data_IF_451487859359
#
_entry.id   IF_451487859359
#
_cell.length_a   1.000
_cell.length_b   1.000
_cell.length_c   1.000
_cell.angle_alpha   90.00
_cell.angle_beta   90.00
_cell.angle_gamma   90.00
#
_symmetry.space_group_name_H-M   'P 1'
#
loop_
_entity.id
_entity.type
_entity.pdbx_description
1 polymer ?
#
# COMPACT_ATOMS: atom_id res chain seq x y z
N UNK A 1 -21.28 9.28 -0.57
CA UNK A 1 -20.68 8.83 -2.50
C UNK A 1 -22.35 9.21 -2.98
N UNK A 2 -22.31 9.68 -4.03
CA UNK A 2 -23.10 9.75 -5.21
C UNK A 2 -23.87 8.59 -5.57
N UNK A 3 -22.83 7.71 -5.98
CA UNK A 3 -22.89 6.23 -6.54
C UNK A 3 -23.86 5.57 -5.56
N UNK A 4 -23.10 5.09 -4.04
CA UNK A 4 -23.90 4.53 -3.24
C UNK A 4 -25.38 4.69 -2.88
N UNK A 5 -25.66 6.22 -2.69
CA UNK A 5 -26.97 6.83 -2.77
C UNK A 5 -27.74 6.40 -3.51
N UNK A 6 -27.57 6.32 -5.39
CA UNK A 6 -27.99 6.28 -6.60
C UNK A 6 -28.51 4.53 -6.08
N UNK A 7 -27.59 3.76 -5.73
CA UNK A 7 -27.89 2.11 -5.98
C UNK A 7 -29.18 2.22 -4.74
N UNK A 8 -28.66 2.73 -3.48
CA UNK A 8 -29.74 2.43 -2.66
C UNK A 8 -31.07 2.80 -2.92
N UNK A 9 -31.16 4.47 -3.29
CA UNK A 9 -32.55 4.94 -3.96
C UNK A 9 -32.91 3.75 -4.59
N UNK A 10 -32.29 3.42 -6.25
CA UNK A 10 -32.81 2.48 -6.72
C UNK A 10 -33.35 0.89 -6.59
N UNK A 11 -33.48 0.81 -4.80
CA UNK A 11 -33.59 -0.48 -4.38
C UNK A 11 -32.63 -1.84 -4.98
N UNK A 12 -31.65 -1.72 -5.20
CA UNK A 12 -30.64 -2.77 -5.51
C UNK A 12 -29.62 -2.85 -4.89
N UNK A 13 -29.16 -2.33 -3.84
CA UNK A 13 -28.16 -2.25 -3.00
C UNK A 13 -28.11 -3.43 -1.80
N UNK A 14 -29.15 -4.52 -1.60
CA UNK A 14 -29.26 -5.50 -1.43
C UNK A 14 -28.52 -6.23 -1.37
N UNK A 15 -28.85 -6.99 -2.82
CA UNK A 15 -28.14 -7.98 -4.12
C UNK A 15 -26.19 -7.47 -3.48
N UNK A 16 -26.06 -6.28 -3.56
CA UNK A 16 -24.33 -5.93 -3.27
C UNK A 16 -23.71 -6.17 -2.16
N UNK A 17 -24.92 -5.67 -0.77
CA UNK A 17 -24.45 -5.26 0.73
C UNK A 17 -23.59 -6.65 1.08
N UNK A 18 -23.82 -7.87 0.77
CA UNK A 18 -23.05 -9.08 1.30
C UNK A 18 -21.63 -9.18 0.92
N UNK A 19 -21.41 -8.59 -0.11
CA UNK A 19 -19.88 -8.65 -0.70
C UNK A 19 -19.45 -7.91 -1.73
N UNK A 20 -19.80 -6.94 -0.94
CA UNK A 20 -19.69 -5.21 -2.05
C UNK A 20 -19.65 -4.16 -0.49
N UNK A 21 -18.17 -3.92 -1.37
CA UNK A 21 -17.59 -2.50 -0.37
C UNK A 21 -17.42 -1.39 -1.52
N UNK A 22 -18.42 -0.21 -1.14
CA UNK A 22 -17.41 0.99 -2.06
C UNK A 22 -16.44 1.97 -1.57
N UNK A 23 -14.80 1.29 -1.76
CA UNK A 23 -13.92 1.98 -0.94
C UNK A 23 -13.53 3.15 -1.75
N UNK A 24 -13.81 4.29 -0.67
CA UNK A 24 -13.26 5.40 -1.61
C UNK A 24 -12.23 6.11 -0.76
N UNK A 25 -11.65 6.85 -1.59
CA UNK A 25 -10.19 7.67 -1.11
C UNK A 25 -10.15 8.26 0.52
N UNK A 26 -9.54 8.34 1.44
CA UNK A 26 -9.43 8.83 2.37
C UNK A 26 -9.69 10.18 2.56
N UNK A 27 -9.26 11.00 1.25
CA UNK A 27 -9.88 12.76 1.34
C UNK A 27 -11.52 12.84 1.01
N UNK A 28 -11.84 11.63 0.14
CA UNK A 28 -13.82 11.58 -0.17
C UNK A 28 -14.44 11.29 1.11
N UNK A 29 -13.38 10.17 2.32
CA UNK A 29 -13.92 9.72 3.15
C UNK A 29 -14.46 10.85 4.25
N UNK A 30 -13.11 11.32 4.34
CA UNK A 30 -13.29 12.66 5.51
C UNK A 30 -14.30 13.73 4.68
N UNK A 31 -14.91 14.14 3.98
CA UNK A 31 -15.84 14.94 3.74
C UNK A 31 -16.91 14.19 3.70
N UNK A 32 -17.52 12.88 3.99
CA UNK A 32 -18.83 12.41 4.36
C UNK A 32 -19.27 13.33 6.03
N UNK A 33 -20.24 13.42 6.11
CA UNK A 33 -20.83 13.86 7.60
C UNK A 33 -20.92 12.41 8.52
N UNK A 34 -20.56 12.53 9.49
CA UNK A 34 -20.65 11.16 10.55
C UNK A 34 -22.39 10.85 10.84
N UNK A 35 -23.19 11.84 10.47
CA UNK A 35 -24.52 10.70 10.16
C UNK A 35 -24.96 10.60 8.85
N UNK A 36 -23.83 10.64 8.06
CA UNK A 36 -24.18 9.31 6.80
C UNK A 36 -23.56 8.01 6.91
N UNK A 37 -24.52 7.20 7.91
CA UNK A 37 -23.87 5.95 8.26
C UNK A 37 -23.91 5.11 7.20
N UNK A 38 -24.38 5.26 6.23
CA UNK A 38 -24.57 4.72 4.98
C UNK A 38 -23.29 4.58 4.46
N UNK A 39 -22.86 6.24 4.19
CA UNK A 39 -21.14 6.14 3.56
C UNK A 39 -20.51 5.67 4.61
N UNK A 40 -20.29 5.73 5.73
CA UNK A 40 -19.72 5.46 7.02
C UNK A 40 -19.70 4.24 7.25
N UNK A 41 -20.27 3.11 7.17
CA UNK A 41 -20.41 1.72 6.84
C UNK A 41 -19.72 1.11 5.64
N UNK A 42 -20.34 1.76 4.17
CA UNK A 42 -20.15 1.01 2.74
C UNK A 42 -18.95 1.72 2.17
N UNK A 43 -18.42 2.60 2.51
CA UNK A 43 -17.06 3.41 2.20
C UNK A 43 -16.41 4.18 2.93
N UNK A 44 -15.81 3.02 3.88
CA UNK A 44 -14.80 3.41 4.99
C UNK A 44 -13.38 3.01 3.84
N UNK A 45 -12.04 3.80 3.81
CA UNK A 45 -11.31 3.43 3.15
C UNK A 45 -11.17 2.22 3.99
N UNK A 46 -10.79 1.86 4.94
CA UNK A 46 -9.88 0.62 5.77
C UNK A 46 -10.91 0.15 6.86
N UNK A 47 -11.75 -0.78 6.43
CA UNK A 47 -12.50 -1.33 7.43
C UNK A 47 -11.61 -2.45 7.90
N UNK A 48 -10.95 -2.36 9.14
CA UNK A 48 -10.18 -3.31 9.89
C UNK A 48 -11.13 -4.54 10.62
N UNK A 49 -12.17 -4.83 10.61
CA UNK A 49 -13.15 -5.36 10.64
C UNK A 49 -13.36 -6.80 10.17
N UNK A 50 -12.69 -6.84 9.15
CA UNK A 50 -12.71 -8.39 7.86
C UNK A 50 -14.21 -7.95 7.01
N UNK A 51 -14.63 -6.92 6.95
CA UNK A 51 -15.74 -6.73 5.71
C UNK A 51 -15.42 -6.42 4.48
N UNK A 52 -14.21 -6.42 3.85
CA UNK A 52 -13.64 -6.39 2.98
C UNK A 52 -12.07 -7.53 2.49
N UNK A 53 -12.85 -8.35 3.00
CA UNK A 53 -12.15 -9.84 2.76
C UNK A 53 -11.37 -10.21 1.36
N UNK A 54 -11.50 -9.01 0.13
CA UNK A 54 -10.53 -9.38 -0.86
C UNK A 54 -9.43 -7.76 -0.45
N UNK A 55 -9.58 -7.08 0.39
CA UNK A 55 -8.76 -6.17 0.74
C UNK A 55 -7.68 -6.45 2.68
N UNK A 56 -8.61 -7.34 3.15
CA UNK A 56 -8.25 -7.60 4.35
C UNK A 56 -7.87 -8.89 4.63
N UNK A 57 -6.77 -9.36 5.03
CA UNK A 57 -6.62 -10.43 5.72
C UNK A 57 -5.91 -10.94 6.80
N UNK A 58 -6.53 -12.11 7.90
CA UNK A 58 -6.06 -11.98 9.17
C UNK A 58 -4.34 -12.57 9.06
N UNK A 59 -3.63 -12.13 9.88
CA UNK A 59 -2.54 -12.13 10.36
C UNK A 59 -2.61 -12.62 12.04
N UNK A 60 -1.22 -13.03 12.22
CA UNK A 60 -1.17 -13.15 13.92
C UNK A 60 -0.04 -12.30 14.27
N UNK A 61 -0.08 -11.98 15.23
CA UNK A 61 0.71 -10.75 16.16
C UNK A 61 2.02 -11.85 16.59
N UNK A 62 2.92 -11.01 17.06
CA UNK A 62 4.05 -11.75 18.28
C UNK A 62 3.69 -12.56 19.16
N UNK A 63 2.45 -12.67 19.89
CA UNK A 63 2.13 -13.19 20.47
C UNK A 63 1.11 -14.35 20.17
N UNK A 64 0.90 -14.49 19.29
CA UNK A 64 -0.37 -15.66 18.08
C UNK A 64 -1.82 -15.11 18.11
N UNK A 65 -2.25 -13.26 18.41
CA UNK A 65 -3.41 -12.69 18.42
C UNK A 65 -3.61 -12.50 16.84
N UNK A 66 -4.90 -12.87 16.48
CA UNK A 66 -5.31 -12.61 15.12
C UNK A 66 -5.99 -11.12 15.06
N UNK A 67 -4.72 -10.97 14.09
CA UNK A 67 -5.09 -9.18 13.57
C UNK A 67 -5.76 -8.76 12.39
N UNK A 68 -6.29 -7.68 11.69
CA UNK A 68 -6.77 -7.80 10.42
C UNK A 68 -5.36 -6.77 10.08
N UNK A 69 -4.91 -7.14 8.77
CA UNK A 69 -4.07 -6.11 7.59
C UNK A 69 -4.26 -6.34 6.94
N UNK A 70 -3.88 -4.93 6.27
CA UNK A 70 -4.74 -5.11 4.76
C UNK A 70 -3.63 -6.34 3.90
N UNK A 71 -4.03 -6.81 2.94
CA UNK A 71 -3.92 -7.84 1.64
C UNK A 71 -3.16 -6.85 0.52
N UNK A 72 -2.83 -5.53 0.64
CA UNK A 72 -1.98 -5.16 -0.42
C UNK A 72 -1.50 -3.90 0.47
N UNK A 73 -0.33 -3.08 -0.01
CA UNK A 73 0.35 -2.15 0.37
C UNK A 73 -0.21 -0.87 -0.47
N UNK A 74 -1.23 0.04 0.35
CA UNK A 74 -2.10 1.04 -1.02
C UNK A 74 -0.90 2.04 -1.18
N UNK A 75 0.56 2.33 -0.13
CA UNK A 75 1.13 3.16 -0.35
C UNK A 75 2.13 2.46 -1.52
N UNK A 76 2.34 1.39 -1.40
CA UNK A 76 3.54 1.03 -3.00
C UNK A 76 2.48 0.56 -3.90
N UNK A 77 1.16 0.52 -3.97
CA UNK A 77 0.19 0.75 -5.02
C UNK A 77 0.30 2.50 -5.77
N UNK A 78 0.40 2.87 -4.68
CA UNK A 78 -0.26 4.54 -5.01
C UNK A 78 1.48 4.66 -5.34
N UNK A 79 2.71 4.28 -5.22
CA UNK A 79 4.04 5.12 -6.20
C UNK A 79 4.47 4.03 -6.63
N UNK A 80 4.43 2.71 -7.02
CA UNK A 80 3.77 2.33 -8.83
C UNK A 80 2.88 3.00 -9.80
N UNK A 81 1.38 3.25 -8.95
CA UNK A 81 0.71 3.98 -10.48
C UNK A 81 1.15 5.40 -10.73
N UNK A 82 2.30 5.81 -9.66
CA UNK A 82 2.47 7.11 -9.82
C UNK A 82 3.75 7.16 -11.18
N UNK A 83 4.10 6.04 -10.50
CA UNK A 83 5.36 5.34 -11.94
C UNK A 83 4.89 5.54 -13.21
N UNK A 84 3.68 4.09 -13.26
CA UNK A 84 3.25 4.05 -14.34
C UNK A 84 3.12 4.91 -15.21
N UNK A 85 1.90 6.19 -14.22
CA UNK A 85 1.86 7.42 -15.01
C UNK A 85 2.63 8.18 -16.13
N UNK A 86 4.32 7.87 -15.39
CA UNK A 86 4.97 8.61 -16.64
C UNK A 86 4.95 7.57 -18.41
N UNK A 87 3.89 7.08 -18.30
CA UNK A 87 4.37 6.31 -19.57
C UNK A 87 2.76 6.37 -20.03
N UNK A 88 1.94 6.93 -19.13
CA UNK A 88 0.60 7.24 -19.47
C UNK A 88 0.05 7.23 -20.97
N UNK A 89 1.02 8.24 -22.07
CA UNK A 89 0.73 8.70 -23.16
C UNK A 89 0.90 7.58 -24.14
N UNK A 90 1.88 7.01 -24.28
CA UNK A 90 2.19 5.70 -25.00
C UNK A 90 1.45 4.47 -24.61
N UNK A 91 1.08 3.92 -23.21
CA UNK A 91 0.21 3.14 -23.52
C UNK A 91 -0.97 3.30 -23.76
N UNK A 92 -1.73 3.94 -23.92
CA UNK A 92 -2.98 4.54 -24.01
C UNK A 92 -3.11 4.50 -25.75
N UNK A 93 -1.78 4.28 -26.56
CA UNK A 93 -2.32 4.40 -27.74
C UNK A 93 -1.93 3.35 -28.49
N UNK A 94 -1.73 1.96 -27.59
CA UNK A 94 -1.30 0.62 -27.67
C UNK A 94 -2.79 -0.21 -28.36
N UNK A 95 -2.58 -1.04 -29.37
CA UNK A 95 -3.48 -2.98 -29.06
C UNK A 95 -3.59 -3.18 -27.20
N UNK A 96 -4.81 -3.78 -27.06
CA UNK A 96 -4.54 -4.23 -26.15
C UNK A 96 -3.28 -5.90 -25.85
N UNK A 97 -2.83 -6.18 -26.89
CA UNK A 97 -1.85 -7.31 -27.07
C UNK A 97 -0.31 -6.33 -27.11
N UNK A 98 -0.15 -5.24 -27.41
CA UNK A 98 0.96 -4.62 -27.37
C UNK A 98 1.15 -3.38 -25.94
N UNK A 99 -0.40 -3.28 -25.11
CA UNK A 99 -0.28 -2.70 -23.96
C UNK A 99 0.40 -3.99 -23.14
N UNK A 100 -0.46 -5.47 -22.65
CA UNK A 100 -0.30 -6.12 -22.11
C UNK A 100 0.96 -6.92 -21.90
N UNK A 101 1.98 -6.84 -22.99
CA UNK A 101 2.77 -7.23 -23.15
C UNK A 101 3.82 -6.26 -22.74
N UNK A 102 4.11 -4.72 -23.16
CA UNK A 102 4.61 -4.08 -22.45
C UNK A 102 4.31 -3.23 -21.03
N UNK A 103 3.30 -3.40 -20.29
CA UNK A 103 3.20 -3.57 -18.70
C UNK A 103 3.91 -4.90 -18.16
N UNK A 104 3.81 -5.92 -18.61
CA UNK A 104 4.66 -6.82 -18.37
C UNK A 104 6.24 -7.00 -17.97
N UNK A 105 6.53 -6.58 -19.55
CA UNK A 105 8.03 -6.01 -19.40
C UNK A 105 8.40 -4.78 -18.49
N UNK A 106 7.51 -3.82 -18.44
CA UNK A 106 7.58 -2.77 -17.57
C UNK A 106 7.42 -2.66 -16.11
N UNK A 107 6.92 -4.14 -15.94
CA UNK A 107 6.70 -4.41 -14.06
C UNK A 107 8.12 -5.07 -13.96
N UNK A 108 8.55 -6.23 -14.96
CA UNK A 108 9.35 -6.74 -14.84
C UNK A 108 10.65 -5.81 -14.51
N UNK A 109 11.27 -4.83 -15.89
CA UNK A 109 12.59 -4.24 -14.96
C UNK A 109 12.27 -3.19 -13.65
N UNK A 110 11.19 -2.54 -13.54
CA UNK A 110 11.04 -2.14 -12.41
C UNK A 110 11.13 -2.94 -11.15
N UNK A 111 10.44 -3.90 -11.25
CA UNK A 111 10.89 -4.83 -10.27
C UNK A 111 12.48 -5.37 -10.00
N UNK A 112 13.17 -5.26 -11.26
CA UNK A 112 14.69 -5.63 -11.05
C UNK A 112 15.29 -4.25 -10.65
N UNK A 113 15.01 -2.96 -10.99
CA UNK A 113 15.45 -1.80 -10.43
C UNK A 113 15.61 -1.61 -8.91
N UNK A 114 14.04 -1.95 -8.44
CA UNK A 114 13.57 -1.67 -7.44
C UNK A 114 14.93 -2.78 -6.25
N UNK A 115 14.61 -3.45 -6.48
CA UNK A 115 15.45 -5.22 -5.75
C UNK A 115 17.04 -4.93 -5.90
N UNK A 116 17.36 -4.14 -6.75
CA UNK A 116 19.00 -3.77 -7.20
C UNK A 116 19.22 -2.88 -6.18
N UNK A 117 18.00 -1.60 -6.28
CA UNK A 117 18.57 -0.10 -4.84
C UNK A 117 17.87 -0.17 -4.13
N UNK A 118 17.11 -1.52 -3.13
CA UNK A 118 16.93 -2.16 -1.83
C UNK A 118 18.47 -2.60 -1.73
N UNK A 119 19.04 -3.73 -1.82
CA UNK A 119 20.08 -4.41 -2.19
C UNK A 119 21.21 -3.18 -1.98
N UNK A 120 21.30 -2.22 -2.68
CA UNK A 120 22.61 -1.06 -2.26
C UNK A 120 22.27 -0.13 -1.19
N UNK A 121 20.96 -0.12 -0.73
CA UNK A 121 20.81 0.83 0.30
C UNK A 121 21.07 -0.18 1.40
N UNK A 122 20.75 -1.39 1.76
CA UNK A 122 21.00 -2.23 2.51
C UNK A 122 22.40 -2.45 2.87
N UNK A 123 23.43 -2.86 1.98
CA UNK A 123 24.74 -2.18 1.72
C UNK A 123 25.48 -1.10 2.37
N UNK A 124 24.45 -0.27 1.93
CA UNK A 124 25.37 1.16 2.53
C UNK A 124 25.04 1.44 3.91
N UNK A 125 24.00 1.00 4.51
CA UNK A 125 23.03 0.71 5.74
C UNK A 125 24.00 0.14 6.74
N UNK A 126 24.86 -1.43 6.41
CA UNK A 126 25.87 -1.70 7.22
C UNK A 126 26.91 -1.50 7.05
N UNK A 127 27.65 -1.18 5.96
CA UNK A 127 28.80 -0.60 6.15
C UNK A 127 28.43 1.00 6.92
N UNK A 128 27.52 1.78 6.64
CA UNK A 128 27.35 3.01 7.87
C UNK A 128 27.39 2.57 9.43
N UNK A 129 26.49 1.54 9.45
CA UNK A 129 26.82 0.79 10.77
C UNK A 129 28.46 0.20 11.58
N UNK A 130 28.97 -0.25 10.87
CA UNK A 130 30.19 -0.41 10.80
C UNK A 130 31.13 0.61 10.91
N UNK A 131 31.28 1.49 10.33
CA UNK A 131 32.19 2.47 10.54
C UNK A 131 31.50 3.16 12.32
N UNK A 132 30.57 3.49 12.46
CA UNK A 132 30.13 3.90 13.80
C UNK A 132 30.64 3.16 15.12
N UNK A 133 30.11 1.52 14.79
CA UNK A 133 30.79 0.55 15.74
C UNK A 133 32.90 0.44 15.95
N UNK A 134 33.10 0.83 14.92
CA UNK A 134 35.03 0.99 15.13
C UNK A 134 34.91 2.22 15.52
N UNK A 135 34.28 3.43 15.51
CA UNK A 135 34.89 4.95 16.10
C UNK A 135 34.40 4.70 17.81
N UNK A 136 33.25 3.89 17.77
CA UNK A 136 32.63 3.85 19.18
C UNK A 136 33.93 3.07 20.19
N UNK A 137 34.36 1.88 18.97
CA UNK A 137 35.40 1.04 19.86
C UNK A 137 36.98 1.90 20.33
N UNK A 138 37.34 2.63 19.34
CA UNK A 138 38.65 3.53 19.21
C UNK A 138 38.22 4.43 20.71
N UNK A 139 37.37 5.11 20.99
CA UNK A 139 37.14 5.78 22.07
C UNK A 139 37.58 5.45 23.54
N UNK A 140 38.04 4.11 23.81
CA UNK A 140 37.87 3.62 24.91
C UNK A 140 39.26 3.40 25.34
N UNK A 141 40.33 3.37 24.92
CA UNK A 141 41.80 3.00 25.09
C UNK A 141 42.60 4.58 25.30
N UNK A 142 42.62 5.19 26.78
CA UNK A 142 43.45 5.68 27.12
C UNK A 142 43.56 6.64 28.65
N UNK A 143 43.09 6.06 29.99
CA UNK A 143 43.50 6.67 31.18
C UNK A 143 43.94 5.87 32.10
N UNK A 144 44.88 4.73 32.03
CA UNK A 144 45.57 4.60 33.22
C UNK A 144 47.46 5.23 33.10
N UNK A 145 47.65 5.81 34.03
CA UNK A 145 48.61 5.92 34.71
C UNK A 145 48.60 7.70 35.52
N UNK A 146 49.33 6.88 36.75
CA UNK A 146 49.82 7.66 37.82
C UNK A 146 49.62 8.80 38.14
#
# INVERSE_FOLDING_TARGET
>A
CALLKHIVKQGHWPAWEPTTRIIVDSYHYINHQTTDHLCQTWCNPAPLNGDAPNLVVVANDKQGNPYYKRAFNTQACEQLDAWIGGFQTVLNRMTVNNFDFTMHVLLFLHTECVIAKQEERQRKQAARIEVVAESEDEGESEDEED
#
